data_IF_342364758633
#
_entry.id   IF_342364758633
#
_cell.length_a   1.000
_cell.length_b   1.000
_cell.length_c   1.000
_cell.angle_alpha   90.00
_cell.angle_beta   90.00
_cell.angle_gamma   90.00
#
_symmetry.space_group_name_H-M   'P 1'
#
loop_
_entity.id
_entity.type
_entity.pdbx_description
1 polymer ?
#
# COMPACT_ATOMS: atom_id res chain seq x y z
N UNK A 1 -2.31 11.82 3.35
CA UNK A 1 -2.40 10.23 4.10
C UNK A 1 -3.11 9.96 2.67
N UNK A 2 -2.43 8.47 2.64
CA UNK A 2 -2.39 7.51 1.40
C UNK A 2 -2.93 5.99 1.59
N UNK A 3 -3.92 5.47 1.50
CA UNK A 3 -4.14 4.44 2.09
C UNK A 3 -3.99 3.36 0.97
N UNK A 4 -3.94 2.46 0.92
CA UNK A 4 -3.18 1.55 -0.24
C UNK A 4 -4.56 0.07 0.47
N UNK A 5 -4.70 -0.67 -0.06
CA UNK A 5 -5.45 -1.63 0.13
C UNK A 5 -4.34 -3.01 -0.80
N UNK A 6 -3.45 -3.78 0.13
CA UNK A 6 -2.70 -4.87 -0.35
C UNK A 6 -2.96 -5.76 -1.50
N UNK A 7 -2.83 -6.16 -2.22
CA UNK A 7 -3.34 -6.95 -3.14
C UNK A 7 -3.46 -8.40 -2.34
N UNK A 8 -2.05 -8.66 -1.41
CA UNK A 8 -2.06 -9.98 -0.82
C UNK A 8 -2.98 -9.92 0.98
N UNK A 9 -3.29 -8.70 1.27
CA UNK A 9 -4.58 -8.69 1.85
C UNK A 9 -5.89 -9.12 1.58
N UNK A 10 -6.15 -9.63 3.01
CA UNK A 10 -7.81 -9.63 2.88
C UNK A 10 -8.71 -8.84 3.53
N UNK A 11 -8.19 -8.31 4.32
CA UNK A 11 -8.89 -7.75 5.53
C UNK A 11 -8.07 -6.72 6.40
N UNK A 12 -6.94 -5.90 6.17
CA UNK A 12 -6.06 -4.86 6.60
C UNK A 12 -5.91 -4.30 5.29
N UNK A 13 -5.85 -3.14 5.00
CA UNK A 13 -5.11 -1.81 4.59
C UNK A 13 -3.96 -0.96 5.25
N UNK A 14 -3.34 -0.54 4.51
CA UNK A 14 -1.92 0.23 4.72
C UNK A 14 -2.36 1.85 4.97
N UNK A 15 -2.10 2.46 5.74
CA UNK A 15 -2.17 4.03 5.76
C UNK A 15 -0.63 4.57 5.99
N UNK A 16 -0.82 5.18 5.34
CA UNK A 16 0.56 6.29 5.03
C UNK A 16 0.46 7.59 5.32
N UNK A 17 0.92 7.85 6.41
CA UNK A 17 1.04 9.77 6.39
C UNK A 17 2.09 10.22 6.16
N UNK A 18 2.01 11.59 5.26
CA UNK A 18 3.13 12.13 4.50
C UNK A 18 3.45 13.14 5.18
N UNK A 19 4.21 13.97 5.71
CA UNK A 19 4.69 15.25 6.06
C UNK A 19 5.86 15.38 5.55
N UNK A 20 5.68 16.87 4.51
CA UNK A 20 6.83 17.76 3.67
C UNK A 20 7.65 16.64 2.87
N UNK A 21 6.54 15.54 2.61
CA UNK A 21 6.89 14.68 1.49
C UNK A 21 7.70 13.59 1.81
N UNK A 22 7.92 13.69 2.88
CA UNK A 22 8.82 12.04 3.64
C UNK A 22 7.30 11.20 4.49
N UNK A 23 7.68 10.24 4.27
CA UNK A 23 7.15 9.05 5.44
C UNK A 23 7.09 9.14 6.79
N UNK A 24 5.96 9.72 7.43
CA UNK A 24 6.18 10.08 9.23
C UNK A 24 5.57 8.94 9.92
N UNK A 25 4.68 8.36 9.20
CA UNK A 25 3.75 6.82 9.73
C UNK A 25 3.26 6.51 9.05
N UNK A 26 3.24 4.69 9.07
CA UNK A 26 2.88 3.65 8.46
C UNK A 26 1.87 3.51 9.20
N UNK A 27 0.58 2.37 9.21
CA UNK A 27 -0.19 1.98 10.15
C UNK A 27 -1.04 0.99 9.19
N UNK A 28 -1.29 -0.24 9.83
CA UNK A 28 -2.60 -1.09 9.29
C UNK A 28 -3.92 -0.72 10.06
N UNK A 29 -4.56 -0.89 9.32
CA UNK A 29 -6.44 -0.35 10.21
C UNK A 29 -7.21 -1.41 9.03
N UNK A 30 -8.23 -1.79 9.54
CA UNK A 30 -9.53 -2.12 9.08
C UNK A 30 -9.92 -1.19 8.11
N UNK A 31 -10.46 -1.56 6.78
CA UNK A 31 -10.95 -0.63 6.06
C UNK A 31 -12.60 -0.38 6.33
N UNK A 32 -13.21 -1.00 6.57
CA UNK A 32 -14.33 -1.57 6.95
C UNK A 32 -14.72 -0.64 8.39
N UNK A 33 -13.88 -0.64 9.63
CA UNK A 33 -14.36 0.13 10.61
C UNK A 33 -13.61 1.25 10.78
N UNK A 34 -12.43 1.33 10.67
CA UNK A 34 -11.51 2.34 10.40
C UNK A 34 -10.32 2.26 11.97
N UNK A 35 -10.56 1.07 12.51
CA UNK A 35 -10.18 1.13 13.36
C UNK A 35 -8.46 0.71 13.05
N UNK A 36 -7.52 1.22 13.69
CA UNK A 36 -5.98 1.24 14.00
C UNK A 36 -5.30 -0.15 14.35
N UNK A 37 -4.88 -1.05 13.60
CA UNK A 37 -4.94 -2.23 13.90
C UNK A 37 -2.85 -2.34 14.59
N UNK A 38 -2.07 -1.90 13.60
CA UNK A 38 -0.87 -2.18 14.51
C UNK A 38 0.03 -0.93 13.66
N UNK A 39 1.06 -0.07 14.27
CA UNK A 39 1.95 0.44 13.88
C UNK A 39 3.07 -0.37 12.69
N UNK A 40 4.26 0.20 11.64
CA UNK A 40 4.70 -0.55 10.92
C UNK A 40 6.21 0.44 10.89
N UNK A 41 7.36 -0.39 10.78
CA UNK A 41 8.30 0.66 10.52
C UNK A 41 8.15 0.54 8.27
N UNK A 42 7.85 -0.34 8.27
CA UNK A 42 8.46 -0.87 7.07
C UNK A 42 6.68 -2.14 6.04
N UNK A 43 6.66 -1.72 5.00
CA UNK A 43 5.92 -2.83 3.93
C UNK A 43 5.96 -2.81 2.99
N UNK A 44 5.56 -3.94 2.28
CA UNK A 44 6.41 -4.00 1.05
C UNK A 44 4.69 -4.19 -0.01
N UNK A 45 4.30 -3.22 -0.90
CA UNK A 45 3.44 -3.55 -1.53
C UNK A 45 3.67 -3.94 -2.99
N UNK A 46 3.13 -5.57 -2.91
CA UNK A 46 3.12 -5.76 -3.92
C UNK A 46 1.98 -5.67 -5.67
N UNK A 47 2.26 -5.86 -6.79
CA UNK A 47 1.25 -5.78 -7.70
C UNK A 47 0.18 -6.33 -7.59
N UNK A 48 -1.08 -6.26 -7.89
CA UNK A 48 -2.08 -6.83 -7.81
C UNK A 48 -2.51 -7.78 -8.78
N UNK A 49 -1.44 -8.32 -9.42
CA UNK A 49 -1.76 -9.27 -11.00
C UNK A 49 -0.21 -10.02 -10.98
N UNK A 50 -0.18 -11.10 -10.97
CA UNK A 50 1.30 -12.01 -11.46
C UNK A 50 1.71 -11.52 -12.83
N UNK A 51 0.87 -11.29 -13.73
CA UNK A 51 1.61 -10.41 -15.12
C UNK A 51 1.71 -8.93 -15.10
N UNK A 52 2.12 -8.17 -13.87
CA UNK A 52 2.12 -6.83 -13.91
C UNK A 52 3.41 -6.40 -14.74
N UNK A 53 3.67 -5.43 -16.13
CA UNK A 53 4.81 -5.81 -16.83
C UNK A 53 5.10 -4.35 -16.97
N UNK A 54 6.19 -3.33 -16.86
CA UNK A 54 6.69 -1.89 -16.90
C UNK A 54 5.37 -1.44 -18.25
N UNK A 55 5.41 -0.51 -18.16
CA UNK A 55 4.96 0.86 -19.66
C UNK A 55 5.83 0.10 -20.37
N UNK A 56 7.36 0.89 -20.54
CA UNK A 56 7.79 0.61 -21.80
C UNK A 56 8.43 -0.72 -22.17
N UNK A 57 8.37 -1.69 -21.41
CA UNK A 57 8.32 -3.13 -21.94
C UNK A 57 7.20 -3.70 -23.00
N UNK A 58 5.72 -2.99 -22.93
CA UNK A 58 4.68 -3.26 -23.30
C UNK A 58 4.90 -2.39 -24.92
N UNK A 59 5.19 -1.40 -24.35
CA UNK A 59 5.56 -0.07 -25.74
C UNK A 59 6.61 -0.49 -26.34
N UNK A 60 8.02 -1.23 -26.09
CA UNK A 60 8.98 -1.72 -27.22
C UNK A 60 8.78 -3.14 -28.15
N UNK A 61 7.07 -3.96 -27.81
CA UNK A 61 6.36 -5.24 -28.45
C UNK A 61 5.92 -3.99 -29.69
#
# INVERSE_FOLDING_TARGET
VIDVFPAESDSEALRIELFDGEVEKITMFDPLTGETLRNMQRFTVYPKTHYATTRERVLAA
#
